data_IF_497836760234
#
_entry.id   IF_497836760234
#
_cell.length_a   1.000
_cell.length_b   1.000
_cell.length_c   1.000
_cell.angle_alpha   90.00
_cell.angle_beta   90.00
_cell.angle_gamma   90.00
#
_symmetry.space_group_name_H-M   'P 1'
#
loop_
_entity.id
_entity.type
_entity.pdbx_description
1 polymer ?
#
# COMPACT_ATOMS: atom_id res chain seq x y z
N UNK A 1 -4.66 16.12 -3.37
CA UNK A 1 -5.08 15.17 -2.19
C UNK A 1 -3.66 14.72 -1.30
N UNK A 2 -3.40 14.67 0.09
CA UNK A 2 -2.29 13.92 0.61
C UNK A 2 -1.97 13.09 1.05
N UNK A 3 -2.70 11.70 0.24
CA UNK A 3 -2.57 10.44 0.12
C UNK A 3 -3.56 9.88 -0.80
N UNK A 4 -2.79 8.50 -1.62
CA UNK A 4 -3.98 8.01 -2.41
C UNK A 4 -3.99 6.76 -1.58
N UNK A 5 -5.62 6.28 -1.87
CA UNK A 5 -5.90 5.10 -0.86
C UNK A 5 -6.59 4.46 -2.16
N UNK A 6 -5.66 3.45 -2.73
CA UNK A 6 -6.47 2.53 -3.40
C UNK A 6 -6.62 1.35 -3.06
N UNK A 7 -7.42 0.07 -3.73
CA UNK A 7 -7.15 -1.28 -3.70
C UNK A 7 -6.02 -1.65 -3.84
N UNK A 8 -5.40 -3.06 -3.54
CA UNK A 8 -4.00 -3.53 -4.20
C UNK A 8 -4.08 -3.65 -5.71
N UNK A 9 -5.21 -4.17 -6.11
CA UNK A 9 -5.21 -4.26 -7.45
C UNK A 9 -5.22 -3.53 -8.74
N UNK A 10 -5.23 -2.25 -7.98
CA UNK A 10 -5.22 -1.04 -9.39
C UNK A 10 -3.74 -0.67 -8.95
N UNK A 11 -2.67 -0.95 -8.03
CA UNK A 11 -1.33 -0.82 -8.05
C UNK A 11 -0.51 -1.60 -9.47
N UNK A 12 -1.11 -0.56 -10.48
CA UNK A 12 -0.14 -1.09 -11.86
C UNK A 12 1.14 -0.21 -11.32
N UNK A 13 1.90 -1.00 -11.65
CA UNK A 13 3.41 0.37 -12.29
C UNK A 13 3.32 1.71 -12.49
N UNK A 14 2.45 2.41 -13.03
CA UNK A 14 2.00 3.80 -13.82
C UNK A 14 1.47 4.48 -12.56
N UNK A 15 0.65 3.76 -12.37
CA UNK A 15 -0.14 4.39 -10.70
C UNK A 15 1.49 4.36 -9.85
N UNK A 16 2.49 3.87 -9.75
CA UNK A 16 2.90 3.93 -8.36
C UNK A 16 4.36 4.73 -9.05
N UNK A 17 4.63 5.03 -10.32
CA UNK A 17 5.50 6.63 -10.95
C UNK A 17 4.70 7.54 -10.89
N UNK A 18 3.35 7.58 -11.01
CA UNK A 18 2.18 9.10 -11.15
C UNK A 18 2.66 9.46 -9.24
N UNK A 19 2.09 8.41 -8.21
CA UNK A 19 2.73 8.67 -7.08
C UNK A 19 3.92 9.32 -6.79
N UNK A 20 4.91 8.51 -7.04
CA UNK A 20 6.26 8.81 -6.89
C UNK A 20 6.75 10.13 -7.13
N UNK A 21 6.34 10.47 -8.79
CA UNK A 21 6.61 11.64 -9.54
C UNK A 21 5.67 12.89 -8.56
N UNK A 22 4.86 12.50 -8.11
CA UNK A 22 3.75 13.66 -7.45
C UNK A 22 4.33 13.71 -6.09
N UNK A 23 5.47 12.83 -5.44
CA UNK A 23 5.13 12.79 -3.64
C UNK A 23 4.37 12.47 -3.23
N UNK A 24 3.18 11.87 -3.58
CA UNK A 24 1.94 11.39 -2.99
C UNK A 24 2.29 9.87 -2.21
N UNK A 25 2.00 10.30 -1.05
CA UNK A 25 1.95 8.81 0.16
C UNK A 25 0.93 7.90 -0.12
N UNK A 26 1.47 6.73 -0.40
CA UNK A 26 0.28 6.00 -0.43
C UNK A 26 -0.05 4.70 1.02
N UNK A 27 -1.40 4.70 0.69
CA UNK A 27 -2.43 3.79 1.84
C UNK A 27 -3.18 2.91 1.09
N UNK A 28 -2.64 1.68 1.29
CA UNK A 28 -3.55 -0.02 0.81
C UNK A 28 -4.61 -0.10 1.43
N UNK A 29 -5.73 -0.62 0.82
CA UNK A 29 -7.27 -0.99 1.61
C UNK A 29 -7.63 -2.24 0.92
N UNK A 30 -8.22 -3.10 1.14
CA UNK A 30 -7.57 -4.03 2.52
C UNK A 30 -6.83 -4.68 2.41
N UNK A 31 -6.12 -5.06 2.66
CA UNK A 31 -4.74 -6.37 2.55
C UNK A 31 -4.71 -7.08 3.58
N UNK A 32 -4.98 -8.88 3.28
CA UNK A 32 -5.49 -9.34 4.27
C UNK A 32 -4.08 -10.63 3.61
N UNK A 33 -3.42 -10.39 2.94
CA UNK A 33 -2.25 -11.58 2.61
C UNK A 33 -0.92 -11.16 3.18
N UNK A 34 -0.20 -11.68 4.17
CA UNK A 34 0.83 -11.75 4.56
C UNK A 34 2.18 -11.58 3.56
N UNK A 35 2.22 -12.24 2.48
CA UNK A 35 3.05 -11.46 1.46
C UNK A 35 2.80 -10.26 0.62
N UNK A 36 1.40 -10.11 0.65
CA UNK A 36 1.21 -8.79 0.10
C UNK A 36 1.58 -7.30 1.60
N UNK A 37 1.59 -7.70 2.43
CA UNK A 37 2.13 -6.74 3.21
C UNK A 37 3.37 -6.49 3.50
N UNK A 38 3.67 -7.69 3.38
CA UNK A 38 5.55 -7.71 3.57
C UNK A 38 5.95 -6.70 2.22
N UNK A 39 4.94 -7.13 0.81
CA UNK A 39 5.47 -6.12 -0.44
C UNK A 39 5.39 -4.71 -0.19
N UNK A 40 4.09 -4.17 0.68
CA UNK A 40 3.76 -3.25 1.00
C UNK A 40 4.68 -2.18 1.87
N UNK A 41 5.33 -3.24 3.11
CA UNK A 41 6.53 -2.52 3.82
C UNK A 41 7.48 -2.45 3.27
N UNK A 42 7.88 -3.54 2.30
CA UNK A 42 9.33 -2.90 1.93
C UNK A 42 9.35 -1.85 0.57
N UNK A 43 8.61 -1.83 0.15
CA UNK A 43 7.87 -0.57 -1.24
C UNK A 43 7.78 0.81 -0.89
N UNK A 44 7.48 1.13 0.42
CA UNK A 44 7.43 2.49 0.93
C UNK A 44 6.21 2.54 0.77
N UNK A 45 5.15 2.36 1.30
CA UNK A 45 3.88 2.43 1.25
C UNK A 45 3.97 3.06 2.51
N UNK A 46 2.78 4.15 2.86
CA UNK A 46 2.98 4.87 3.62
C UNK A 46 2.31 4.09 5.44
N UNK A 47 1.45 3.64 4.57
CA UNK A 47 0.03 2.50 5.69
C UNK A 47 -0.80 1.33 4.89
N UNK A 48 -0.82 0.46 5.24
CA UNK A 48 -1.29 -0.86 5.01
C UNK A 48 -2.49 -0.74 6.20
N UNK A 49 -3.91 -1.29 5.54
CA UNK A 49 -5.05 -1.32 6.29
C UNK A 49 -5.53 -3.08 5.89
N UNK A 50 -5.80 -3.40 7.22
CA UNK A 50 -5.82 -4.76 7.39
C UNK A 50 -6.87 -5.36 8.38
N UNK A 51 -7.88 -6.61 7.77
CA UNK A 51 -8.91 -6.97 8.98
C UNK A 51 -7.55 -8.34 9.69
N UNK A 52 -6.63 -8.54 9.60
CA UNK A 52 -5.56 -9.61 9.57
C UNK A 52 -4.62 -8.64 10.92
N UNK A 53 -5.27 -8.34 12.32
CA UNK A 53 -4.47 -8.05 13.27
C UNK A 53 -3.09 -8.74 13.61
N UNK A 54 -2.83 -10.12 13.29
CA UNK A 54 -1.65 -10.90 13.63
C UNK A 54 -0.63 -10.52 12.26
N UNK A 55 -0.91 -9.83 11.48
CA UNK A 55 -0.13 -9.11 10.30
C UNK A 55 0.56 -7.91 10.73
N UNK A 56 0.11 -7.14 11.63
CA UNK A 56 0.97 -5.83 12.46
C UNK A 56 2.27 -6.34 13.09
N UNK A 57 2.28 -7.34 14.13
CA UNK A 57 3.18 -8.18 14.71
C UNK A 57 4.79 -8.48 13.75
N UNK A 58 4.42 -8.54 12.30
CA UNK A 58 5.41 -8.70 11.17
C UNK A 58 6.79 -7.97 10.74
#
# INVERSE_FOLDING_TARGET
PDCFHPQPDLLTTDVLKMCKRKNLPINVWTVNSLPAIKYCKNHGFQAVITDNPLAISL
#
